data_IF_017647307940
#
_entry.id   IF_017647307940
#
_cell.length_a   1.000
_cell.length_b   1.000
_cell.length_c   1.000
_cell.angle_alpha   90.00
_cell.angle_beta   90.00
_cell.angle_gamma   90.00
#
_symmetry.space_group_name_H-M   'P 1'
#
loop_
_entity.id
_entity.type
_entity.pdbx_description
1 polymer ?
#
# COMPACT_ATOMS: atom_id res chain seq x y z
N UNK A 1 19.65 -71.34 -49.61
CA UNK A 1 18.84 -72.32 -48.40
C UNK A 1 18.80 -71.71 -47.09
N UNK A 2 17.36 -72.13 -46.69
CA UNK A 2 16.67 -72.71 -45.90
C UNK A 2 17.07 -72.46 -44.93
N UNK A 3 16.95 -72.03 -43.31
CA UNK A 3 15.31 -71.67 -42.75
C UNK A 3 15.10 -72.86 -41.25
N UNK A 4 14.51 -72.24 -40.62
CA UNK A 4 14.27 -72.44 -39.07
C UNK A 4 14.91 -71.63 -38.31
N UNK A 5 14.30 -71.28 -36.99
CA UNK A 5 12.45 -71.26 -37.24
C UNK A 5 12.12 -71.80 -35.66
N UNK A 6 11.17 -70.73 -35.16
CA UNK A 6 10.14 -71.05 -33.80
C UNK A 6 10.94 -71.02 -32.76
N UNK A 7 9.85 -70.47 -31.62
CA UNK A 7 8.54 -69.78 -31.44
C UNK A 7 8.65 -70.09 -29.99
N UNK A 8 7.69 -69.15 -29.33
CA UNK A 8 7.12 -68.44 -28.28
C UNK A 8 7.11 -67.14 -28.04
N UNK A 9 6.09 -66.95 -28.49
CA UNK A 9 4.41 -66.68 -27.61
C UNK A 9 4.47 -66.07 -26.67
N UNK A 10 3.33 -65.04 -26.82
CA UNK A 10 3.10 -64.13 -25.75
C UNK A 10 1.45 -64.14 -25.91
N UNK A 11 0.51 -64.05 -24.69
CA UNK A 11 -0.45 -63.59 -24.14
C UNK A 11 -1.26 -62.19 -23.45
N UNK A 12 -1.37 -61.41 -23.94
CA UNK A 12 -2.56 -60.23 -23.56
C UNK A 12 -2.48 -60.31 -22.11
N UNK A 13 -2.26 -59.15 -21.21
CA UNK A 13 -2.51 -58.81 -20.10
C UNK A 13 -2.44 -57.21 -19.97
N UNK A 14 -3.86 -56.43 -20.13
CA UNK A 14 -3.33 -55.04 -20.08
C UNK A 14 -4.09 -55.44 -18.45
N UNK A 15 -2.86 -54.63 -17.35
CA UNK A 15 -3.00 -53.85 -15.96
C UNK A 15 -3.25 -53.13 -15.97
N UNK A 16 -3.93 -52.31 -15.22
CA UNK A 16 -4.64 -51.40 -15.43
C UNK A 16 -3.57 -50.26 -14.71
N UNK A 17 -4.07 -48.56 -14.88
CA UNK A 17 -3.20 -47.59 -13.90
C UNK A 17 -4.17 -47.89 -12.63
N UNK A 18 -3.34 -47.52 -11.24
CA UNK A 18 -4.06 -47.68 -10.12
C UNK A 18 -3.74 -46.39 -9.71
N UNK A 19 -4.29 -45.26 -10.12
CA UNK A 19 -4.30 -44.26 -9.16
C UNK A 19 -5.27 -43.91 -8.05
N UNK A 20 -3.89 -44.21 -6.97
CA UNK A 20 -4.36 -43.81 -5.54
C UNK A 20 -4.47 -42.92 -5.25
N UNK A 21 -5.85 -42.26 -5.67
CA UNK A 21 -5.93 -40.79 -4.77
C UNK A 21 -6.06 -40.85 -3.43
N UNK A 22 -5.20 -40.42 -3.09
CA UNK A 22 -6.07 -39.46 -1.10
C UNK A 22 -6.31 -38.54 -1.73
N UNK A 23 -8.03 -38.70 -1.78
CA UNK A 23 -8.91 -37.49 -1.56
C UNK A 23 -9.86 -38.00 0.16
N UNK A 24 -9.09 -37.24 0.68
CA UNK A 24 -9.97 -36.83 2.06
C UNK A 24 -9.60 -36.26 2.99
N UNK A 25 -9.91 -35.01 2.60
CA UNK A 25 -9.38 -33.54 3.46
C UNK A 25 -10.83 -32.83 4.24
N UNK A 26 -12.26 -33.00 3.69
CA UNK A 26 -12.98 -32.85 4.20
C UNK A 26 -13.57 -32.99 5.35
N UNK A 27 -13.23 -31.66 6.07
CA UNK A 27 -14.66 -30.95 7.18
C UNK A 27 -13.58 -31.02 8.54
N UNK A 28 -12.42 -31.30 8.14
CA UNK A 28 -11.13 -31.06 10.04
C UNK A 28 -10.56 -29.99 9.91
N UNK A 29 -10.20 -29.36 9.39
CA UNK A 29 -9.29 -27.88 8.77
C UNK A 29 -9.62 -26.88 8.26
N UNK A 30 -10.37 -25.84 9.51
CA UNK A 30 -11.19 -24.81 9.27
C UNK A 30 -9.71 -24.22 10.83
N UNK A 31 -9.86 -22.89 10.33
CA UNK A 31 -8.84 -22.02 11.74
C UNK A 31 -9.94 -21.42 11.97
N UNK A 32 -9.94 -21.83 13.18
CA UNK A 32 -10.46 -21.11 14.53
C UNK A 32 -10.46 -19.27 14.03
N UNK A 33 -11.49 -18.34 14.68
CA UNK A 33 -12.12 -16.99 14.26
C UNK A 33 -11.59 -16.77 13.30
N UNK A 34 -11.12 -16.75 11.94
CA UNK A 34 -11.19 -16.26 10.65
C UNK A 34 -11.41 -14.59 10.69
N UNK A 35 -12.19 -13.60 11.49
CA UNK A 35 -11.97 -12.38 11.71
C UNK A 35 -10.35 -11.80 12.59
N UNK A 36 -9.87 -12.92 13.35
CA UNK A 36 -8.42 -12.56 13.76
C UNK A 36 -7.25 -13.34 13.02
N UNK A 37 -7.39 -13.89 11.91
CA UNK A 37 -6.02 -14.05 11.11
C UNK A 37 -5.56 -13.19 10.21
N UNK A 38 -4.52 -13.41 9.60
CA UNK A 38 -3.64 -12.27 9.31
C UNK A 38 -4.03 -12.48 7.64
N UNK A 39 -3.91 -11.48 6.96
CA UNK A 39 -4.12 -11.22 5.62
C UNK A 39 -3.50 -12.45 4.95
N UNK A 40 -2.10 -12.60 5.29
CA UNK A 40 -1.45 -13.89 4.50
C UNK A 40 -2.09 -15.30 5.05
N UNK A 41 -2.47 -15.38 6.11
CA UNK A 41 -3.03 -16.65 6.70
C UNK A 41 -4.34 -17.01 5.79
N UNK A 42 -4.94 -15.90 5.50
CA UNK A 42 -6.54 -15.75 5.27
C UNK A 42 -5.75 -16.53 3.04
N UNK A 43 -5.17 -16.06 3.03
CA UNK A 43 -4.26 -16.22 1.46
C UNK A 43 -4.01 -17.61 1.76
N UNK A 44 -3.05 -17.81 2.08
CA UNK A 44 -2.50 -19.21 2.28
C UNK A 44 -4.02 -20.56 2.68
N UNK A 45 -4.63 -20.36 3.50
CA UNK A 45 -5.86 -21.37 3.35
C UNK A 45 -6.34 -20.99 2.09
N UNK A 46 -6.74 -20.54 1.51
CA UNK A 46 -7.42 -19.82 0.60
C UNK A 46 -6.89 -20.87 -0.62
N UNK A 47 -5.66 -20.51 -0.99
CA UNK A 47 -4.23 -21.64 -2.59
C UNK A 47 -4.95 -22.77 -1.27
N UNK A 48 -4.56 -23.48 -0.08
CA UNK A 48 -4.58 -24.82 -0.18
C UNK A 48 -5.97 -25.12 -0.44
N UNK A 49 -6.56 -24.47 -0.52
CA UNK A 49 -8.52 -24.25 -0.63
C UNK A 49 -8.61 -24.39 -2.28
N UNK A 50 -7.88 -24.41 -3.08
CA UNK A 50 -7.71 -24.30 -4.44
C UNK A 50 -8.47 -22.57 -4.83
N UNK A 51 -8.35 -21.67 -4.34
CA UNK A 51 -8.68 -20.60 -4.74
C UNK A 51 -7.55 -20.15 -5.05
N UNK A 52 -7.31 -19.52 -6.02
CA UNK A 52 -6.42 -18.38 -6.97
C UNK A 52 -6.63 -17.29 -7.43
N UNK A 53 -5.57 -16.32 -7.95
CA UNK A 53 -6.20 -14.77 -7.82
C UNK A 53 -6.23 -14.16 -6.76
N UNK A 54 -6.40 -14.26 -5.12
CA UNK A 54 -6.31 -13.47 -3.91
C UNK A 54 -5.24 -12.94 -3.26
N UNK A 55 -4.53 -12.59 -4.31
CA UNK A 55 -3.11 -11.48 -4.09
C UNK A 55 -3.54 -10.29 -3.86
N UNK A 56 -4.85 -9.71 -4.91
CA UNK A 56 -5.59 -8.27 -5.03
C UNK A 56 -6.37 -8.35 -4.08
N UNK A 57 -6.63 -9.10 -3.21
CA UNK A 57 -7.66 -9.07 -2.64
C UNK A 57 -7.85 -8.92 -1.22
N UNK A 58 -8.36 -7.80 -0.61
CA UNK A 58 -8.29 -7.00 0.63
C UNK A 58 -8.96 -7.60 1.49
N UNK A 59 -8.06 -7.58 3.30
CA UNK A 59 -9.15 -8.57 4.13
C UNK A 59 -10.12 -9.17 4.17
N UNK A 60 -10.99 -8.06 4.40
CA UNK A 60 -12.81 -8.12 3.68
C UNK A 60 -13.55 -9.11 2.87
N UNK A 61 -12.60 -8.78 1.76
CA UNK A 61 -12.99 -9.75 0.55
C UNK A 61 -12.68 -11.21 0.50
N UNK A 62 -11.06 -11.22 1.37
CA UNK A 62 -10.54 -12.56 1.62
C UNK A 62 -11.53 -13.59 2.77
N UNK A 63 -11.83 -12.70 3.49
CA UNK A 63 -13.03 -13.13 4.61
C UNK A 63 -14.51 -13.22 4.01
N UNK A 64 -14.55 -12.47 3.51
CA UNK A 64 -16.26 -12.89 2.70
C UNK A 64 -15.79 -14.12 1.60
N UNK A 65 -14.97 -14.60 0.86
CA UNK A 65 -14.70 -15.62 0.19
C UNK A 65 -14.55 -16.72 0.86
N UNK A 66 -13.34 -16.98 2.24
CA UNK A 66 -13.65 -17.99 3.34
C UNK A 66 -15.35 -18.26 3.63
N UNK A 67 -16.11 -17.38 4.13
CA UNK A 67 -17.51 -17.41 4.53
C UNK A 67 -18.48 -18.18 3.27
N UNK A 68 -18.34 -17.54 1.96
CA UNK A 68 -19.10 -17.84 1.26
C UNK A 68 -18.54 -19.22 0.72
N UNK A 69 -17.22 -20.36 0.83
CA UNK A 69 -17.24 -21.08 1.04
C UNK A 69 -17.55 -22.63 2.09
N UNK A 70 -17.79 -21.33 3.15
CA UNK A 70 -18.27 -22.13 4.29
C UNK A 70 -19.58 -22.15 4.39
N UNK A 71 -20.39 -21.62 3.52
CA UNK A 71 -21.77 -21.72 3.29
C UNK A 71 -22.17 -22.79 2.28
N UNK A 72 -21.22 -22.30 1.06
CA UNK A 72 -21.53 -23.65 0.37
C UNK A 72 -20.96 -25.60 0.91
N UNK A 73 -20.34 -25.65 1.36
CA UNK A 73 -20.44 -26.93 2.01
C UNK A 73 -21.21 -27.09 2.96
N UNK A 74 -21.65 -25.52 3.84
CA UNK A 74 -23.19 -26.39 4.91
C UNK A 74 -24.58 -26.68 3.64
N UNK A 75 -24.34 -25.88 2.62
CA UNK A 75 -25.76 -26.57 1.75
C UNK A 75 -25.48 -27.99 1.13
N UNK A 76 -24.13 -28.00 0.77
CA UNK A 76 -23.88 -29.28 -0.12
C UNK A 76 -23.95 -30.18 0.89
N UNK A 77 -23.99 -30.47 2.38
CA UNK A 77 -24.04 -31.16 3.45
C UNK A 77 -25.76 -31.67 3.83
N UNK A 78 -26.91 -30.52 3.58
CA UNK A 78 -27.87 -30.13 3.56
C UNK A 78 -28.74 -30.14 3.14
N UNK A 79 -28.80 -31.21 1.61
CA UNK A 79 -30.20 -31.32 0.93
C UNK A 79 -30.97 -32.56 1.04
N UNK A 80 -31.99 -31.77 1.91
CA UNK A 80 -33.64 -32.69 1.68
C UNK A 80 -34.75 -32.00 1.51
N UNK A 81 -35.11 -31.66 0.21
CA UNK A 81 -35.99 -31.70 -0.51
C UNK A 81 -37.23 -31.90 -0.23
N UNK A 82 -38.38 -31.80 0.11
CA UNK A 82 -39.34 -30.64 -0.06
C UNK A 82 -40.35 -29.91 0.98
N UNK A 83 -41.34 -28.52 0.84
CA UNK A 83 -41.34 -28.39 -0.34
C UNK A 83 -42.38 -26.65 -0.04
N UNK A 84 -42.42 -25.73 -1.21
CA UNK A 84 -43.59 -24.94 -1.24
C UNK A 84 -44.26 -23.93 -0.71
N UNK A 85 -44.61 -22.80 -1.71
CA UNK A 85 -45.48 -21.79 -1.73
C UNK A 85 -45.09 -20.26 -1.87
N UNK A 86 -45.20 -19.37 -2.93
CA UNK A 86 -45.38 -17.91 -2.78
C UNK A 86 -46.05 -17.34 -1.73
N UNK A 87 -45.89 -15.86 -1.69
CA UNK A 87 -46.61 -14.62 -1.74
C UNK A 87 -45.31 -13.43 -1.51
N UNK A 88 -45.11 -12.32 -2.02
CA UNK A 88 -46.29 -11.38 -2.91
C UNK A 88 -46.33 -10.16 -2.11
N UNK A 89 -45.98 -8.82 -2.42
CA UNK A 89 -46.02 -7.34 -2.17
C UNK A 89 -45.46 -7.12 -0.65
N UNK A 90 -44.62 -6.07 -0.60
CA UNK A 90 -44.76 -4.91 -1.39
C UNK A 90 -44.77 -3.71 0.23
N UNK A 91 -44.49 -2.36 -0.58
CA UNK A 91 -44.62 -1.75 0.66
C UNK A 91 -43.24 -0.51 0.90
N UNK A 92 -43.65 0.52 0.39
CA UNK A 92 -42.58 1.93 0.53
C UNK A 92 -43.37 3.02 1.47
N UNK A 93 -42.69 3.63 1.93
CA UNK A 93 -43.05 4.57 2.78
C UNK A 93 -43.03 5.29 3.84
N UNK A 94 -42.78 6.84 5.12
CA UNK A 94 -42.03 7.88 3.89
C UNK A 94 -42.02 8.81 5.01
N UNK A 95 -41.02 9.32 5.33
CA UNK A 95 -40.65 10.66 5.66
C UNK A 95 -41.07 11.45 5.94
N UNK A 96 -41.77 12.41 7.19
CA UNK A 96 -41.16 13.68 7.13
C UNK A 96 -41.11 14.59 8.43
N UNK A 97 -40.43 15.61 8.93
CA UNK A 97 -40.59 16.16 10.14
C UNK A 97 -39.51 16.42 10.81
N UNK A 98 -38.57 17.32 10.60
CA UNK A 98 -38.54 18.93 10.70
C UNK A 98 -39.69 19.75 11.82
N UNK A 99 -38.70 20.51 12.42
CA UNK A 99 -38.82 21.63 12.66
C UNK A 99 -37.64 22.62 13.52
N UNK A 100 -37.75 23.73 12.89
CA UNK A 100 -36.68 25.07 13.49
C UNK A 100 -37.41 25.74 14.80
N UNK A 101 -35.90 26.26 15.41
CA UNK A 101 -35.94 26.89 16.28
C UNK A 101 -34.44 28.42 16.75
N UNK A 102 -34.71 29.09 15.75
CA UNK A 102 -35.18 30.85 16.39
C UNK A 102 -33.94 31.07 17.15
N UNK A 103 -33.34 32.19 16.39
CA UNK A 103 -32.39 33.37 17.24
C UNK A 103 -33.11 34.11 18.43
N UNK A 104 -31.83 34.55 19.01
CA UNK A 104 -32.59 35.56 20.49
C UNK A 104 -31.35 35.94 20.95
N UNK A 105 -31.01 37.06 21.02
CA UNK A 105 -30.36 38.40 21.62
C UNK A 105 -28.81 38.04 22.50
N UNK A 106 -28.07 38.62 23.11
CA UNK A 106 -28.00 40.30 22.75
C UNK A 106 -26.57 41.16 23.24
N UNK A 107 -26.37 42.06 23.03
CA UNK A 107 -25.37 42.90 22.99
C UNK A 107 -24.21 43.08 24.21
N UNK A 108 -23.05 44.02 24.04
CA UNK A 108 -22.33 44.89 24.92
C UNK A 108 -21.39 43.83 26.13
N UNK A 109 -20.37 44.57 26.55
CA UNK A 109 -19.37 45.94 26.12
C UNK A 109 -17.80 46.10 26.13
N UNK A 110 -17.25 46.88 25.84
CA UNK A 110 -16.39 47.59 25.40
C UNK A 110 -15.71 47.61 26.89
N UNK A 111 -14.25 47.27 26.85
CA UNK A 111 -13.47 47.82 27.66
C UNK A 111 -12.34 48.12 27.50
N UNK A 112 -11.44 49.31 27.10
CA UNK A 112 -10.10 49.60 26.53
C UNK A 112 -9.09 50.00 27.96
N UNK A 113 -7.81 49.18 27.74
CA UNK A 113 -6.50 49.70 28.57
C UNK A 113 -5.52 50.25 27.93
N UNK A 114 -4.84 51.02 27.78
CA UNK A 114 -3.69 51.65 27.16
C UNK A 114 -2.25 51.71 27.79
N UNK A 115 -1.09 51.80 27.81
CA UNK A 115 0.37 52.14 27.69
C UNK A 115 1.07 51.62 29.49
N UNK A 116 1.86 51.47 28.69
CA UNK A 116 3.42 51.76 29.92
C UNK A 116 4.32 51.41 29.22
N UNK A 117 5.21 51.55 28.78
CA UNK A 117 7.00 51.22 28.18
C UNK A 117 7.41 52.58 29.05
N UNK A 118 8.06 52.26 29.88
CA UNK A 118 9.81 53.18 28.82
C UNK A 118 10.91 52.30 29.57
N UNK A 119 12.17 52.40 28.48
CA UNK A 119 13.39 52.31 28.77
C UNK A 119 14.76 51.96 29.75
N UNK A 120 15.13 51.25 29.42
CA UNK A 120 16.65 51.64 29.29
C UNK A 120 17.44 50.72 28.53
N UNK A 121 19.08 51.31 27.68
CA UNK A 121 19.46 49.97 27.02
C UNK A 121 20.65 50.52 26.63
N UNK A 122 21.61 51.42 26.91
CA UNK A 122 22.79 51.84 25.67
C UNK A 122 23.54 50.55 24.67
N UNK A 123 23.97 51.35 24.05
CA UNK A 123 24.94 50.52 22.98
C UNK A 123 26.65 50.24 23.67
N UNK A 124 26.78 48.80 23.30
CA UNK A 124 28.16 48.86 23.13
C UNK A 124 28.45 47.41 21.81
N UNK A 125 29.03 48.08 21.15
CA UNK A 125 29.34 47.09 19.85
C UNK A 125 30.64 46.36 20.56
N UNK A 126 30.47 45.33 20.45
CA UNK A 126 31.64 44.27 20.43
C UNK A 126 31.83 42.64 19.84
N UNK A 127 32.80 42.50 19.00
CA UNK A 127 33.14 41.86 17.92
C UNK A 127 32.84 40.51 18.49
N UNK A 128 31.48 39.80 18.57
CA UNK A 128 31.67 38.06 19.26
C UNK A 128 31.81 37.40 17.86
N UNK A 129 33.46 36.87 17.87
CA UNK A 129 33.86 35.91 16.61
C UNK A 129 32.89 34.54 16.91
N UNK A 130 32.81 33.94 15.96
CA UNK A 130 31.86 32.68 15.40
C UNK A 130 31.99 31.60 16.46
N UNK A 131 31.03 31.57 17.30
CA UNK A 131 30.67 30.21 17.78
C UNK A 131 29.94 29.19 16.92
N UNK A 132 31.24 28.23 16.41
CA UNK A 132 30.30 27.42 15.93
C UNK A 132 29.73 26.39 16.86
N UNK A 133 29.06 26.08 16.96
CA UNK A 133 28.28 25.16 17.43
C UNK A 133 28.80 24.11 16.78
N UNK A 134 29.34 23.22 16.97
CA UNK A 134 29.51 21.60 17.21
C UNK A 134 28.19 20.79 17.41
N UNK A 135 27.17 21.19 16.54
CA UNK A 135 26.21 19.85 16.89
C UNK A 135 26.99 18.95 16.62
N UNK A 136 27.19 17.83 17.91
CA UNK A 136 27.36 16.33 17.48
C UNK A 136 27.38 15.48 16.08
N UNK A 137 27.94 15.09 15.78
CA UNK A 137 28.11 14.17 14.18
C UNK A 137 27.19 12.84 14.57
N UNK A 138 27.27 12.07 15.70
CA UNK A 138 26.56 11.00 15.98
C UNK A 138 24.94 11.44 16.25
N UNK A 139 24.00 11.90 15.36
CA UNK A 139 22.91 11.90 15.61
C UNK A 139 22.45 11.03 13.88
N UNK A 140 23.62 10.66 13.44
CA UNK A 140 22.92 9.96 11.74
C UNK A 140 23.75 8.85 11.67
N UNK A 141 23.54 8.12 12.72
CA UNK A 141 24.59 6.57 12.70
C UNK A 141 23.51 5.52 12.87
N UNK A 142 21.95 6.04 12.37
CA UNK A 142 20.76 5.23 12.78
C UNK A 142 19.81 5.18 12.07
N UNK A 143 19.67 5.38 11.01
CA UNK A 143 18.43 6.10 10.44
C UNK A 143 18.78 4.89 9.36
N UNK A 144 17.68 3.64 8.76
CA UNK A 144 17.65 3.01 7.68
C UNK A 144 16.98 3.14 6.63
N UNK A 145 16.59 2.33 5.05
CA UNK A 145 16.15 2.77 4.37
C UNK A 145 14.59 2.62 4.82
N UNK A 146 14.04 1.69 5.58
CA UNK A 146 12.83 1.87 5.59
C UNK A 146 12.32 2.80 6.65
N UNK A 147 13.54 3.65 7.23
CA UNK A 147 13.16 4.88 8.01
C UNK A 147 13.02 5.97 7.42
N UNK A 148 13.40 5.69 5.66
CA UNK A 148 13.36 6.57 4.77
C UNK A 148 11.86 6.96 3.98
N UNK A 149 11.38 5.26 4.08
CA UNK A 149 10.10 5.01 3.44
C UNK A 149 8.95 5.42 3.94
N UNK A 150 9.56 4.48 5.74
CA UNK A 150 8.31 5.29 6.37
C UNK A 150 8.18 6.77 6.92
N UNK A 151 9.42 7.92 6.22
CA UNK A 151 9.26 9.30 6.09
C UNK A 151 8.56 9.82 4.78
N UNK A 152 8.81 8.77 3.75
CA UNK A 152 7.74 9.09 2.75
C UNK A 152 6.76 9.12 3.05
N UNK A 153 6.04 7.67 3.64
CA UNK A 153 4.68 7.30 3.74
C UNK A 153 3.55 8.51 4.52
N UNK A 154 4.42 9.52 5.54
CA UNK A 154 3.81 10.04 6.54
C UNK A 154 3.69 12.10 5.90
N UNK A 155 4.31 11.97 4.62
CA UNK A 155 4.36 13.10 3.69
C UNK A 155 3.83 12.90 2.80
N UNK A 156 3.53 11.51 2.16
CA UNK A 156 2.09 11.42 1.14
C UNK A 156 1.06 11.80 1.57
N UNK A 157 0.96 10.90 2.83
CA UNK A 157 -0.41 11.44 3.68
C UNK A 157 -0.43 12.90 3.86
N UNK A 158 0.22 13.08 4.39
CA UNK A 158 0.15 14.71 4.43
C UNK A 158 -0.24 15.48 2.95
N UNK A 159 0.66 15.20 2.39
CA UNK A 159 0.30 15.49 0.90
C UNK A 159 -0.83 15.36 0.15
N UNK A 160 -1.58 14.31 0.35
CA UNK A 160 -2.83 14.22 -0.12
C UNK A 160 -4.06 14.90 0.79
N UNK A 161 -3.60 15.00 1.95
CA UNK A 161 -4.80 15.85 3.00
C UNK A 161 -4.49 17.82 2.54
N UNK A 162 -3.27 18.41 1.76
CA UNK A 162 -2.73 19.66 1.65
C UNK A 162 -3.80 19.57 0.34
N UNK A 163 -3.44 18.42 -0.58
CA UNK A 163 -4.25 19.01 -2.17
C UNK A 163 -5.32 19.51 -2.00
N UNK A 164 -6.62 18.42 -1.09
CA UNK A 164 -7.60 18.17 -0.71
C UNK A 164 -8.12 20.17 -0.06
N UNK A 165 -7.34 20.42 0.52
CA UNK A 165 -7.47 21.68 1.80
C UNK A 165 -6.96 22.92 0.84
N UNK A 166 -6.08 22.78 -0.32
CA UNK A 166 -5.92 23.72 -1.17
C UNK A 166 -6.67 24.15 -2.11
N UNK A 167 -6.97 26.08 -2.00
CA UNK A 167 -7.92 26.70 -2.97
C UNK A 167 -6.95 26.64 -4.41
N UNK A 168 -7.76 27.04 -5.36
CA UNK A 168 -6.66 26.16 -6.52
C UNK A 168 -5.79 27.00 -7.12
N UNK A 169 -5.33 28.03 -6.37
CA UNK A 169 -3.88 28.48 -6.58
C UNK A 169 -2.95 27.77 -6.09
N UNK A 170 -2.97 26.62 -5.17
CA UNK A 170 -1.81 26.30 -5.10
C UNK A 170 -1.97 24.51 -4.92
N UNK A 171 -3.04 24.59 -5.38
CA UNK A 171 -3.73 23.28 -5.86
C UNK A 171 -2.67 22.33 -6.81
N UNK A 172 -2.60 23.06 -7.44
CA UNK A 172 -1.19 22.63 -8.71
C UNK A 172 0.40 22.04 -8.39
N UNK A 173 0.66 23.27 -7.68
CA UNK A 173 1.78 22.93 -6.50
C UNK A 173 2.35 21.80 -5.85
N UNK A 174 1.25 21.82 -4.78
CA UNK A 174 1.04 20.71 -4.22
C UNK A 174 0.55 19.35 -4.71
N UNK A 175 -0.39 19.43 -5.75
CA UNK A 175 -0.31 18.26 -6.51
C UNK A 175 0.86 17.82 -7.19
N UNK A 176 1.99 18.94 -8.04
CA UNK A 176 3.34 18.57 -8.37
C UNK A 176 4.11 17.75 -6.78
N UNK A 177 3.63 18.53 -5.91
CA UNK A 177 4.59 18.06 -4.74
C UNK A 177 4.62 16.18 -4.43
N UNK A 178 2.89 16.41 -4.41
CA UNK A 178 2.79 14.81 -4.42
C UNK A 178 2.75 13.72 -5.75
N UNK A 179 2.78 13.98 -6.52
CA UNK A 179 3.43 13.34 -7.87
C UNK A 179 4.81 12.44 -8.05
N UNK A 180 6.24 14.09 -7.23
CA UNK A 180 7.05 13.67 -7.53
C UNK A 180 7.54 13.01 -6.10
N UNK A 181 6.98 13.25 -4.95
CA UNK A 181 6.97 11.97 -3.63
C UNK A 181 6.99 10.52 -4.39
N UNK A 182 5.54 10.43 -4.79
CA UNK A 182 5.18 9.07 -4.66
C UNK A 182 6.39 8.58 -5.74
N UNK A 183 6.13 9.30 -7.38
CA UNK A 183 7.25 8.39 -8.04
C UNK A 183 8.87 8.23 -7.94
N UNK A 184 9.12 9.12 -6.78
CA UNK A 184 10.58 8.63 -6.19
C UNK A 184 10.50 7.87 -5.21
N UNK A 185 9.24 7.42 -4.59
CA UNK A 185 8.98 6.34 -3.01
C UNK A 185 9.24 4.88 -4.08
N UNK A 186 7.88 4.69 -5.19
CA UNK A 186 7.58 3.37 -5.42
C UNK A 186 9.06 2.61 -6.52
N UNK A 187 9.65 4.09 -6.75
CA UNK A 187 11.45 3.73 -7.55
C UNK A 187 12.64 3.13 -6.44
N UNK A 188 12.02 3.71 -5.22
CA UNK A 188 13.12 3.57 -4.22
C UNK A 188 12.97 1.93 -3.82
N UNK A 189 11.56 1.31 -3.57
CA UNK A 189 11.51 0.11 -3.04
C UNK A 189 11.51 -0.78 -4.25
N UNK A 190 11.25 -0.57 -5.77
CA UNK A 190 11.28 -1.31 -6.28
C UNK A 190 12.82 -1.62 -7.27
N UNK A 191 13.62 -0.62 -6.69
CA UNK A 191 15.31 -0.62 -7.15
C UNK A 191 16.08 -1.29 -5.57
N UNK A 192 15.47 -1.26 -4.15
CA UNK A 192 16.35 -1.06 -3.56
C UNK A 192 15.63 -2.26 -2.60
N UNK A 193 14.64 -2.19 -1.91
CA UNK A 193 13.81 -3.13 -1.12
C UNK A 193 13.57 -4.03 -1.54
N UNK A 194 12.18 -3.96 -2.23
CA UNK A 194 11.65 -5.49 -3.00
C UNK A 194 12.75 -6.51 -3.74
N UNK A 195 13.81 -6.30 -4.30
CA UNK A 195 15.22 -7.21 -4.57
C UNK A 195 15.81 -7.87 -3.56
N UNK A 196 15.61 -6.71 -2.58
CA UNK A 196 16.32 -7.25 -0.98
C UNK A 196 15.16 -8.57 -0.46
N UNK A 197 13.71 -8.01 -0.02
CA UNK A 197 12.92 -9.03 0.14
C UNK A 197 12.52 -10.19 -0.70
N UNK A 198 12.68 -10.02 -1.85
CA UNK A 198 12.56 -11.40 -2.92
C UNK A 198 13.74 -12.24 -2.73
N UNK A 199 14.88 -11.62 -2.42
CA UNK A 199 15.68 -12.68 -1.92
C UNK A 199 16.27 -12.84 -0.65
N UNK A 200 15.31 -12.47 0.69
CA UNK A 200 15.62 -13.07 1.78
C UNK A 200 14.60 -13.28 2.65
N UNK A 201 13.45 -12.60 2.54
CA UNK A 201 11.86 -13.27 2.78
C UNK A 201 11.78 -14.47 2.20
N UNK A 202 10.87 -15.61 3.04
CA UNK A 202 10.71 -17.13 2.62
C UNK A 202 9.64 -16.56 1.26
N UNK A 203 8.60 -15.92 1.65
CA UNK A 203 7.70 -15.98 0.95
C UNK A 203 8.00 -14.54 -0.37
N UNK A 204 9.11 -14.15 0.00
CA UNK A 204 9.22 -12.72 -1.13
C UNK A 204 8.94 -12.65 -2.46
N UNK A 205 8.71 -13.44 -3.07
CA UNK A 205 8.70 -13.18 -4.59
C UNK A 205 7.06 -13.09 -4.35
N UNK A 206 6.09 -13.72 -3.86
CA UNK A 206 4.70 -14.02 -3.61
C UNK A 206 4.10 -12.42 -3.15
N UNK A 207 4.80 -12.09 -2.18
CA UNK A 207 4.83 -10.80 -1.54
C UNK A 207 4.80 -9.95 -2.61
N UNK A 208 6.16 -9.18 -3.42
CA UNK A 208 6.76 -8.37 -3.77
C UNK A 208 6.03 -8.62 -5.38
N UNK A 209 5.70 -9.64 -5.80
CA UNK A 209 4.58 -9.49 -6.92
C UNK A 209 3.25 -8.71 -6.68
N UNK A 210 3.02 -8.63 -5.15
CA UNK A 210 1.65 -7.93 -4.75
C UNK A 210 2.20 -6.46 -4.67
N UNK A 211 3.00 -6.23 -4.13
CA UNK A 211 3.52 -4.77 -3.66
C UNK A 211 2.98 -4.04 -5.45
N UNK A 212 4.02 -4.54 -6.45
CA UNK A 212 5.21 -4.36 -7.55
C UNK A 212 3.41 -4.11 -8.51
N UNK A 213 2.32 -4.84 -8.21
CA UNK A 213 1.19 -5.23 -8.72
C UNK A 213 0.00 -3.19 -8.15
N UNK A 214 0.44 -3.31 -7.41
CA UNK A 214 -0.32 -2.31 -6.39
C UNK A 214 0.23 -1.09 -6.72
N UNK A 215 1.63 -0.52 -7.01
CA UNK A 215 2.29 0.52 -7.47
C UNK A 215 2.40 0.53 -8.51
N UNK A 216 1.74 -0.81 -9.94
CA UNK A 216 2.16 -0.31 -11.27
C UNK A 216 0.17 0.25 -11.53
N UNK A 217 -0.77 0.04 -10.67
CA UNK A 217 -1.97 0.75 -10.64
C UNK A 217 -2.25 1.99 -10.04
N UNK A 218 -1.54 2.27 -9.04
CA UNK A 218 -1.27 3.53 -8.70
C UNK A 218 -0.45 4.64 -9.46
N UNK A 219 0.52 4.45 -10.29
CA UNK A 219 1.51 5.13 -11.01
C UNK A 219 0.95 5.26 -12.27
N UNK A 220 -0.38 4.53 -12.59
CA UNK A 220 -1.13 4.73 -13.92
C UNK A 220 -2.11 5.54 -13.57
N UNK A 221 -3.15 5.63 -12.45
CA UNK A 221 -3.99 6.59 -11.80
C UNK A 221 -3.33 7.91 -11.60
N UNK A 222 -1.84 8.19 -10.59
CA UNK A 222 -1.51 8.90 -10.63
C UNK A 222 -1.39 9.50 -11.87
N UNK A 223 -0.65 9.37 -13.24
CA UNK A 223 -0.64 8.96 -14.56
C UNK A 223 -2.17 9.74 -15.06
N UNK A 224 -3.26 9.28 -14.79
CA UNK A 224 -3.96 9.87 -15.42
C UNK A 224 -4.74 11.26 -14.97
N UNK A 225 -4.75 11.01 -13.74
CA UNK A 225 -4.58 12.01 -12.89
C UNK A 225 -3.54 13.55 -12.96
N UNK A 226 -2.41 13.28 -13.16
CA UNK A 226 -1.64 14.17 -13.95
C UNK A 226 -1.94 14.77 -15.17
N UNK A 227 -2.18 14.09 -16.13
CA UNK A 227 -3.09 14.13 -17.47
C UNK A 227 -4.18 15.11 -17.63
N UNK A 228 -5.18 14.72 -16.53
CA UNK A 228 -6.64 15.49 -16.86
C UNK A 228 -6.26 16.99 -15.85
N UNK A 229 -5.18 17.36 -14.83
CA UNK A 229 -5.18 18.45 -13.98
C UNK A 229 -6.17 18.21 -13.04
N UNK A 230 -5.70 19.38 -12.29
CA UNK A 230 -6.41 19.65 -11.21
C UNK A 230 -7.52 20.38 -11.00
N UNK A 231 -7.56 21.10 -12.43
CA UNK A 231 -9.25 22.13 -12.41
C UNK A 231 -9.85 20.93 -13.18
N UNK A 232 -10.08 19.53 -13.27
CA UNK A 232 -10.56 18.81 -14.21
C UNK A 232 -11.96 18.43 -13.09
N UNK A 233 -13.28 18.00 -13.62
CA UNK A 233 -14.75 17.82 -12.51
C UNK A 233 -14.21 16.41 -11.75
N UNK A 234 -13.64 15.43 -12.16
CA UNK A 234 -13.57 14.29 -11.68
C UNK A 234 -12.43 14.42 -10.65
N UNK A 235 -10.90 15.19 -10.68
CA UNK A 235 -9.95 15.33 -10.08
C UNK A 235 -10.31 14.93 -8.56
N UNK A 236 -11.01 15.80 -7.92
CA UNK A 236 -11.24 15.48 -6.31
C UNK A 236 -11.84 14.11 -6.11
N UNK A 237 -12.74 13.20 -7.06
CA UNK A 237 -13.36 12.03 -6.68
C UNK A 237 -11.69 11.03 -6.82
N UNK A 238 -11.05 11.05 -8.24
CA UNK A 238 -10.01 10.38 -8.70
C UNK A 238 -8.93 9.86 -7.80
N UNK A 239 -8.68 11.32 -7.24
CA UNK A 239 -7.16 11.72 -5.76
C UNK A 239 -7.94 10.92 -4.80
N UNK A 240 -9.04 10.82 -4.50
CA UNK A 240 -9.59 10.39 -3.00
C UNK A 240 -9.55 8.31 -3.42
N UNK A 241 -9.69 8.02 -4.56
CA UNK A 241 -9.57 6.62 -5.20
C UNK A 241 -8.00 6.69 -4.71
N UNK A 242 -6.90 7.36 -4.98
CA UNK A 242 -5.56 7.32 -5.52
C UNK A 242 -4.98 7.33 -4.17
N UNK A 243 -5.51 8.16 -3.27
CA UNK A 243 -5.41 8.18 -1.67
C UNK A 243 -5.53 7.00 -0.98
N UNK A 244 -7.03 6.10 -1.04
CA UNK A 244 -7.21 5.10 -0.26
C UNK A 244 -6.39 3.82 -0.67
N UNK A 245 -5.83 3.97 -2.38
CA UNK A 245 -5.33 3.00 -2.80
C UNK A 245 -3.47 3.03 -2.40
N UNK A 246 -2.87 3.74 -2.31
CA UNK A 246 -1.68 4.46 -1.99
C UNK A 246 -1.43 4.53 -0.14
N UNK A 247 -2.40 4.58 -0.32
CA UNK A 247 -1.98 4.13 2.14
C UNK A 247 -2.80 2.89 2.45
N UNK A 248 -3.44 2.00 1.67
CA UNK A 248 -3.68 0.52 1.73
C UNK A 248 -2.06 0.29 1.53
N UNK A 249 -1.64 0.54 0.54
CA UNK A 249 -0.35 0.02 0.06
C UNK A 249 0.58 0.14 1.43
N UNK A 250 0.94 1.01 1.21
CA UNK A 250 1.94 2.07 2.55
C UNK A 250 1.83 0.78 3.90
N UNK A 251 0.45 0.68 4.23
CA UNK A 251 -0.21 0.32 5.43
C UNK A 251 0.29 -1.19 5.59
N UNK A 252 -0.08 -1.86 4.16
CA UNK A 252 0.57 -3.49 4.07
C UNK A 252 1.74 -3.62 3.65
N UNK A 253 2.83 -2.71 3.45
CA UNK A 253 4.43 -2.75 3.46
C UNK A 253 4.66 -2.55 4.78
N UNK A 254 4.14 -1.74 5.48
CA UNK A 254 5.02 -1.38 7.15
C UNK A 254 4.63 -2.86 7.91
N UNK A 255 3.09 -3.51 7.57
CA UNK A 255 2.69 -4.85 8.60
C UNK A 255 3.29 -6.01 7.68
N UNK A 256 4.05 -6.57 6.13
CA UNK A 256 3.56 -7.56 5.62
C UNK A 256 5.51 -7.71 5.45
N UNK A 257 5.77 -6.48 5.02
CA UNK A 257 7.61 -6.61 4.11
C UNK A 257 8.48 -5.58 5.13
N UNK A 258 7.97 -4.45 5.81
CA UNK A 258 9.11 -3.90 6.17
C UNK A 258 10.19 -3.97 7.59
N UNK A 259 9.20 -5.12 8.56
CA UNK A 259 8.95 -5.56 9.99
C UNK A 259 9.77 -6.79 9.39
N UNK A 260 9.69 -7.96 8.77
CA UNK A 260 10.08 -8.94 8.02
C UNK A 260 11.34 -8.35 7.78
N UNK A 261 11.87 -7.67 6.61
CA UNK A 261 13.25 -6.80 5.98
C UNK A 261 14.20 -7.02 6.87
N UNK A 262 13.82 -6.20 8.34
CA UNK A 262 14.10 -5.83 9.47
C UNK A 262 15.15 -6.70 9.89
N UNK A 263 14.74 -8.01 10.26
CA UNK A 263 14.77 -8.98 11.07
C UNK A 263 15.54 -10.04 10.26
N UNK A 264 15.65 -9.57 8.69
CA UNK A 264 16.06 -10.74 7.59
C UNK A 264 17.68 -10.23 7.22
N UNK A 265 17.66 -8.77 7.51
CA UNK A 265 19.10 -8.01 6.70
C UNK A 265 19.99 -7.02 7.83
N UNK A 266 21.31 -7.55 7.85
CA UNK A 266 21.82 -6.80 8.27
C UNK A 266 21.90 -5.45 8.31
N UNK A 267 21.74 -4.57 9.46
CA UNK A 267 21.67 -3.18 9.40
C UNK A 267 22.13 -2.01 8.97
N UNK A 268 24.05 -2.46 8.78
CA UNK A 268 24.36 -1.96 7.90
C UNK A 268 24.59 -2.06 6.19
N UNK A 269 23.88 -2.98 5.97
CA UNK A 269 23.45 -3.24 4.62
C UNK A 269 22.35 -2.06 4.65
N UNK A 270 21.12 -2.17 5.15
CA UNK A 270 19.75 -1.12 5.23
C UNK A 270 20.06 -0.02 5.55
N UNK A 271 21.23 0.84 5.79
CA UNK A 271 22.07 1.89 5.92
C UNK A 271 22.89 2.38 5.07
N UNK A 272 23.29 1.31 4.25
CA UNK A 272 23.85 1.83 3.00
C UNK A 272 22.74 1.79 2.02
N UNK A 273 21.87 1.21 2.02
CA UNK A 273 20.60 1.50 0.99
C UNK A 273 19.89 2.62 1.57
N UNK A 274 19.50 3.35 2.92
CA UNK A 274 19.40 5.01 2.90
C UNK A 274 20.10 5.83 2.40
N UNK A 275 21.32 5.53 2.36
CA UNK A 275 22.33 6.86 1.29
C UNK A 275 22.61 6.70 0.05
N UNK A 276 21.38 5.83 -0.42
CA UNK A 276 21.57 5.50 -2.09
C UNK A 276 20.15 6.34 -2.19
N UNK A 277 19.15 6.16 -1.39
CA UNK A 277 17.61 6.67 -2.21
C UNK A 277 18.19 8.23 -1.64
N UNK A 278 18.50 8.46 -0.50
CA UNK A 278 18.98 10.35 -0.06
C UNK A 278 19.84 10.59 -1.05
N UNK A 279 20.65 10.38 -2.21
CA UNK A 279 21.22 10.54 -3.30
C UNK A 279 20.28 10.67 -4.30
N UNK A 280 19.22 9.52 -4.46
CA UNK A 280 18.19 9.64 -5.75
C UNK A 280 17.58 10.74 -5.44
N UNK A 281 16.87 11.15 -4.59
CA UNK A 281 15.89 11.80 -3.93
C UNK A 281 16.78 13.58 -4.12
N UNK A 282 17.59 13.43 -3.75
CA UNK A 282 18.49 14.47 -4.29
C UNK A 282 18.87 15.34 -5.35
N UNK A 283 18.84 14.69 -6.76
CA UNK A 283 19.08 14.20 -7.80
C UNK A 283 17.28 14.43 -8.68
N UNK A 284 16.42 14.66 -8.05
CA UNK A 284 15.45 15.40 -8.26
C UNK A 284 15.28 16.16 -7.77
N UNK A 285 15.95 17.53 -7.75
CA UNK A 285 15.29 18.98 -6.80
C UNK A 285 13.92 19.93 -7.87
N UNK A 286 13.50 20.19 -7.25
CA UNK A 286 11.92 20.40 -7.54
C UNK A 286 11.94 21.62 -9.02
N UNK A 287 12.79 21.98 -9.33
CA UNK A 287 12.85 23.00 -10.89
C UNK A 287 13.58 21.92 -11.78
N UNK A 288 14.01 20.51 -11.73
CA UNK A 288 14.15 19.58 -12.39
C UNK A 288 13.63 18.42 -12.56
N UNK A 289 12.54 18.31 -11.44
CA UNK A 289 10.91 17.21 -11.29
C UNK A 289 9.39 17.74 -11.98
N UNK A 290 9.81 18.46 -12.96
CA UNK A 290 8.88 18.80 -13.94
C UNK A 290 8.62 17.75 -14.98
N UNK A 291 7.33 17.21 -14.61
CA UNK A 291 6.95 16.38 -16.25
C UNK A 291 5.99 14.53 -15.73
N UNK A 292 5.35 13.85 -16.12
CA UNK A 292 4.78 12.85 -15.78
C UNK A 292 5.53 11.91 -15.12
N UNK A 293 4.87 11.32 -13.80
CA UNK A 293 5.37 10.20 -12.85
C UNK A 293 6.23 9.54 -13.96
N UNK A 294 6.22 8.67 -14.31
CA UNK A 294 6.56 7.88 -15.42
C UNK A 294 8.52 8.60 -15.66
N UNK A 295 8.15 9.90 -15.86
CA UNK A 295 9.59 10.58 -16.31
C UNK A 295 10.37 11.18 -15.15
N UNK A 296 9.61 10.74 -13.88
CA UNK A 296 10.48 10.98 -12.57
C UNK A 296 11.04 9.27 -12.24
N UNK A 297 10.49 8.59 -12.50
CA UNK A 297 11.14 7.43 -12.10
C UNK A 297 11.88 7.08 -12.64
N UNK A 298 12.24 7.18 -13.61
CA UNK A 298 13.07 6.95 -15.19
C UNK A 298 14.35 7.88 -14.55
N UNK A 299 14.67 9.09 -14.20
CA UNK A 299 15.40 9.86 -13.51
C UNK A 299 16.10 9.42 -12.25
N UNK A 300 15.12 8.47 -11.40
CA UNK A 300 15.35 8.31 -10.13
C UNK A 300 16.37 6.95 -10.08
N UNK A 301 15.60 5.90 -11.48
CA UNK A 301 16.43 4.92 -11.58
C UNK A 301 18.21 5.17 -12.58
N UNK A 302 18.48 6.08 -13.40
CA UNK A 302 19.51 6.98 -13.38
C UNK A 302 20.35 6.96 -12.53
N UNK A 303 19.83 7.86 -11.16
CA UNK A 303 20.01 8.52 -10.11
C UNK A 303 20.81 7.33 -9.20
N UNK A 304 19.68 5.94 -8.93
CA UNK A 304 20.16 4.59 -8.27
C UNK A 304 21.29 4.11 -8.56
N UNK A 305 21.13 3.77 -9.96
CA UNK A 305 22.00 3.26 -10.62
C UNK A 305 24.02 3.92 -10.99
N UNK A 306 23.61 5.70 -10.51
CA UNK A 306 25.10 5.68 -10.38
C UNK A 306 25.54 5.76 -8.81
N UNK A 307 24.80 6.39 -7.70
CA UNK A 307 24.63 6.28 -6.47
C UNK A 307 25.09 4.83 -5.97
N UNK A 308 24.76 3.34 -6.78
CA UNK A 308 25.18 2.03 -6.68
C UNK A 308 26.52 1.56 -7.37
N UNK A 309 27.35 2.55 -7.63
CA UNK A 309 28.29 2.08 -8.42
C UNK A 309 29.92 2.28 -8.23
#
# INVERSE_FOLDING_TARGET
>A
MVEHGKSGDAPSGASRRTTTAHAETGAADMPGDIATMTVTELRGWLKDHGVTGTSGMRKEQLVSTVKTMRSDQATATGSSIPTGKKSAAGGTATVPGAKKSTTGHARTTEAKATISTPSNGAASAHTARSAQIDVPERAIEHEDVIDVLLAHHEQIKALFALVNKAGATHRQETFQQLVRLIAIHETIEQQLVHPMSQRRLPDGPDLVESRVQEEEQATEDLSELYEMGVDHPEFEARLGELRDAVIEHAELEEDEEFGLLREAVPREQLASLASAARAAERIAPASAAQGPPTAIAERVRDALREALR
#
